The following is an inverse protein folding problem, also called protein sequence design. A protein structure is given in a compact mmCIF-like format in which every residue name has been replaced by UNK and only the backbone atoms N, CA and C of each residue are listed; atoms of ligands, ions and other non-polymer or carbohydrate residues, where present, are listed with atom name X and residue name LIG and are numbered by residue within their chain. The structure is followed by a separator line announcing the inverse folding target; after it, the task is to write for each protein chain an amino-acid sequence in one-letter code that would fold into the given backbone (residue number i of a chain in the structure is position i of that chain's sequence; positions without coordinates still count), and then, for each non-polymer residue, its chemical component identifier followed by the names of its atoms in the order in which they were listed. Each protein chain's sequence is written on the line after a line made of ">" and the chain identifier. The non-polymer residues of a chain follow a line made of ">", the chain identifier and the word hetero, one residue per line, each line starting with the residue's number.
data_IF_884292196817
#
_entry.id   IF_884292196817
#
_cell.length_a   1.000
_cell.length_b   1.000
_cell.length_c   1.000
_cell.angle_alpha   90.00
_cell.angle_beta   90.00
_cell.angle_gamma   90.00
#
_symmetry.space_group_name_H-M   'P 1'
#
loop_
_entity.id
_entity.type
_entity.pdbx_description
1 polymer ?
#
# COMPACT_ATOMS: atom_id res chain seq x y z
N UNK A 1 41.56 4.60 -31.36
CA UNK A 1 40.55 4.05 -32.35
C UNK A 1 39.44 3.18 -31.47
N UNK A 2 40.28 1.93 -31.21
CA UNK A 2 39.43 0.18 -30.88
C UNK A 2 38.57 0.39 -29.67
N UNK A 3 39.45 0.95 -28.37
CA UNK A 3 38.52 1.69 -27.26
C UNK A 3 37.55 2.25 -27.13
N UNK A 4 37.86 3.13 -27.86
CA UNK A 4 36.46 4.10 -28.26
C UNK A 4 35.53 3.42 -28.80
N UNK A 5 35.56 2.64 -30.05
CA UNK A 5 34.48 1.84 -31.04
C UNK A 5 33.96 1.09 -29.73
N UNK A 6 35.01 0.07 -28.85
CA UNK A 6 34.08 -0.56 -28.33
C UNK A 6 33.13 -0.36 -26.73
N UNK A 7 33.54 0.98 -26.35
CA UNK A 7 32.79 1.90 -25.44
C UNK A 7 30.87 2.15 -26.43
N UNK A 8 31.68 2.88 -27.45
CA UNK A 8 30.39 3.38 -28.04
C UNK A 8 29.37 1.79 -28.54
N UNK A 9 29.75 0.63 -28.83
CA UNK A 9 28.98 -0.50 -29.30
C UNK A 9 28.75 -0.86 -27.57
N UNK A 10 29.10 -0.81 -26.59
CA UNK A 10 28.75 -1.41 -25.34
C UNK A 10 27.75 -0.47 -24.69
N UNK A 11 27.52 1.32 -25.01
CA UNK A 11 26.56 1.78 -24.46
C UNK A 11 25.63 1.86 -25.36
N UNK A 12 25.62 1.61 -27.01
CA UNK A 12 24.23 1.15 -28.11
C UNK A 12 23.82 0.01 -27.09
N UNK A 13 24.61 -0.97 -27.08
CA UNK A 13 23.85 -2.25 -26.47
C UNK A 13 22.94 -2.09 -24.89
N UNK A 14 23.34 -1.08 -24.10
CA UNK A 14 23.29 -0.72 -22.92
C UNK A 14 21.26 -0.35 -23.75
N UNK A 15 21.64 0.72 -24.06
CA UNK A 15 20.43 1.70 -24.91
C UNK A 15 19.56 0.84 -25.43
N UNK A 16 19.48 -0.08 -26.28
CA UNK A 16 19.07 -1.41 -26.37
C UNK A 16 18.56 -1.80 -25.45
N UNK A 17 19.26 -2.60 -24.69
CA UNK A 17 18.59 -3.83 -23.66
C UNK A 17 17.59 -2.59 -22.66
N UNK A 18 17.94 -1.57 -22.43
CA UNK A 18 17.04 -0.65 -21.74
C UNK A 18 15.58 -0.46 -22.34
N UNK A 19 15.97 0.03 -23.63
CA UNK A 19 14.63 -0.01 -24.33
C UNK A 19 13.60 -0.77 -24.97
N UNK A 20 14.40 -2.13 -24.72
CA UNK A 20 13.57 -3.64 -24.87
C UNK A 20 13.17 -4.00 -23.32
N UNK A 21 13.58 -3.29 -22.34
CA UNK A 21 13.26 -3.79 -21.37
C UNK A 21 11.72 -2.97 -20.81
N UNK A 22 12.39 -1.53 -21.17
CA UNK A 22 10.75 -0.79 -21.52
C UNK A 22 9.98 -0.93 -21.53
N UNK A 23 9.72 -1.97 -22.92
CA UNK A 23 8.60 -2.09 -23.38
C UNK A 23 8.34 -3.67 -23.69
N UNK A 24 8.81 -4.27 -22.77
CA UNK A 24 8.62 -5.59 -21.94
C UNK A 24 7.45 -6.03 -21.52
N UNK A 25 6.45 -6.91 -21.67
CA UNK A 25 5.14 -6.74 -21.08
C UNK A 25 5.34 -7.05 -19.48
N UNK A 26 6.57 -7.08 -19.18
CA UNK A 26 6.98 -6.99 -17.37
C UNK A 26 6.46 -5.46 -16.88
N UNK A 27 7.20 -5.36 -17.94
CA UNK A 27 7.65 -3.72 -17.60
C UNK A 27 6.24 -2.76 -17.63
N UNK A 28 5.54 -3.24 -18.79
CA UNK A 28 4.05 -2.44 -19.14
C UNK A 28 2.62 -3.03 -18.44
N UNK A 29 3.28 -4.17 -18.10
CA UNK A 29 1.34 -4.43 -17.08
C UNK A 29 1.72 -5.27 -15.91
N UNK A 30 2.97 -5.66 -15.43
CA UNK A 30 2.85 -5.95 -13.95
C UNK A 30 3.31 -4.85 -13.14
N UNK A 31 3.49 -3.75 -13.73
CA UNK A 31 3.72 -2.06 -13.24
C UNK A 31 3.27 -2.26 -11.47
N UNK A 32 1.70 -3.17 -11.53
CA UNK A 32 1.08 -2.62 -10.93
C UNK A 32 1.46 -3.80 -8.88
N UNK A 33 2.27 -4.61 -8.94
CA UNK A 33 3.09 -5.58 -8.29
C UNK A 33 4.69 -4.84 -7.90
N UNK A 34 5.05 -4.23 -8.69
CA UNK A 34 6.42 -3.50 -8.48
C UNK A 34 6.72 -2.02 -8.92
N UNK A 35 6.85 -1.43 -8.04
CA UNK A 35 6.78 -0.09 -7.67
C UNK A 35 6.77 0.82 -9.19
N UNK A 36 6.09 0.59 -10.21
CA UNK A 36 6.03 1.11 -11.36
C UNK A 36 5.15 2.31 -12.21
N UNK A 37 5.53 2.61 -13.37
CA UNK A 37 4.60 3.85 -13.10
C UNK A 37 3.36 3.55 -13.98
N UNK A 38 2.67 4.90 -13.43
CA UNK A 38 1.42 5.43 -14.29
C UNK A 38 0.31 4.13 -14.30
N UNK A 39 -0.38 3.97 -13.48
CA UNK A 39 -1.37 3.55 -13.37
C UNK A 39 -2.09 4.75 -13.96
N UNK A 40 -2.73 4.41 -15.21
CA UNK A 40 -3.66 5.82 -15.98
C UNK A 40 -5.04 5.64 -15.24
N UNK A 41 -5.28 6.47 -14.24
CA UNK A 41 -6.04 6.78 -12.73
C UNK A 41 -7.19 7.53 -14.05
N UNK A 42 -8.02 6.94 -13.92
CA UNK A 42 -9.30 7.31 -14.92
C UNK A 42 -9.96 8.42 -13.49
N UNK A 43 -10.00 9.68 -13.50
CA UNK A 43 -10.55 10.66 -13.19
C UNK A 43 -12.05 10.58 -13.93
N UNK A 44 -13.10 10.94 -13.02
CA UNK A 44 -14.29 11.35 -13.43
C UNK A 44 -15.19 11.41 -12.15
N UNK A 45 -16.82 12.60 -12.46
CA UNK A 45 -17.08 13.20 -11.25
C UNK A 45 -18.00 12.11 -10.67
N UNK A 46 -17.88 10.83 -11.04
CA UNK A 46 -18.90 9.81 -9.80
C UNK A 46 -18.17 9.01 -9.25
N UNK A 47 -17.02 9.48 -9.01
CA UNK A 47 -15.90 8.90 -7.90
C UNK A 47 -16.60 9.73 -6.57
N UNK A 48 -16.93 8.65 -5.59
CA UNK A 48 -17.47 8.84 -4.34
C UNK A 48 -16.57 7.80 -3.33
N UNK A 49 -15.16 7.19 -3.22
CA UNK A 49 -14.41 6.54 -3.15
C UNK A 49 -12.68 7.15 -3.40
N UNK A 50 -12.17 7.41 -2.13
CA UNK A 50 -10.52 7.42 -2.49
C UNK A 50 -10.11 6.59 -1.75
N UNK A 51 -8.71 5.11 -1.91
CA UNK A 51 -8.58 4.81 -0.48
C UNK A 51 -6.75 5.26 -0.40
N UNK A 52 -6.26 5.22 0.66
CA UNK A 52 -5.00 5.25 0.66
C UNK A 52 -4.27 4.19 1.27
N UNK A 53 -3.29 4.01 1.66
CA UNK A 53 -2.59 2.92 2.13
C UNK A 53 -1.24 2.02 1.26
N UNK A 54 -1.39 1.08 2.28
CA UNK A 54 -0.07 0.15 1.57
C UNK A 54 -0.26 -1.05 1.01
N UNK A 55 0.34 -2.27 0.87
CA UNK A 55 -0.31 -3.20 0.48
C UNK A 55 -1.28 -3.90 0.73
N UNK A 56 -1.76 -3.83 2.03
CA UNK A 56 -2.42 -4.14 2.09
C UNK A 56 -4.07 -3.44 1.91
N UNK A 57 -4.08 -2.64 1.96
CA UNK A 57 -5.28 -1.27 1.29
C UNK A 57 -5.41 -1.71 -0.46
N UNK A 58 -3.91 -2.31 -1.12
CA UNK A 58 -4.29 -2.30 -2.51
C UNK A 58 -4.92 -4.03 -2.63
N UNK A 59 -4.89 -5.04 -1.60
CA UNK A 59 -5.47 -5.79 -1.91
C UNK A 59 -6.94 -5.86 -0.95
N UNK A 60 -7.37 -5.22 -0.67
CA UNK A 60 -8.20 -4.83 0.00
C UNK A 60 -9.50 -4.28 -1.02
N UNK A 61 -9.42 -3.36 -1.87
CA UNK A 61 -9.67 -2.13 -2.26
C UNK A 61 -9.74 -2.84 -3.94
N UNK A 62 -11.17 -2.91 -4.90
CA UNK A 62 -11.94 -3.18 -5.71
C UNK A 62 -12.93 -2.14 -6.13
N UNK A 63 -12.76 -1.59 -7.32
CA UNK A 63 -13.72 -0.66 -7.41
C UNK A 63 -14.27 -1.26 -8.49
N UNK A 64 -15.92 -1.92 -8.90
CA UNK A 64 -16.31 -2.37 -9.45
C UNK A 64 -17.03 -1.19 -11.12
N UNK A 65 -17.27 -0.48 -10.05
CA UNK A 65 -18.09 0.56 -11.00
C UNK A 65 -17.89 2.33 -11.58
N UNK A 66 -16.37 2.16 -11.38
CA UNK A 66 -15.13 3.31 -11.59
C UNK A 66 -16.02 4.66 -10.60
N UNK A 67 -16.85 4.10 -9.56
CA UNK A 67 -17.30 5.04 -7.93
C UNK A 67 -16.09 5.44 -7.36
N UNK A 68 -14.51 4.46 -7.68
CA UNK A 68 -13.47 4.72 -6.37
C UNK A 68 -12.15 4.93 -7.13
N UNK A 69 -11.22 4.99 -6.45
CA UNK A 69 -10.24 5.40 -7.18
C UNK A 69 -8.87 4.75 -5.67
N UNK A 70 -8.28 3.87 -5.95
CA UNK A 70 -6.84 3.33 -5.32
C UNK A 70 -5.82 4.14 -5.68
N UNK A 71 -5.18 5.14 -4.54
CA UNK A 71 -4.00 5.76 -4.38
C UNK A 71 -3.12 4.66 -3.85
N UNK A 72 -3.49 3.01 -2.84
CA UNK A 72 -2.54 2.64 -2.83
C UNK A 72 -1.40 1.95 -3.18
N UNK A 73 -0.28 2.11 -2.87
CA UNK A 73 1.28 1.46 -3.60
C UNK A 73 2.27 0.58 -2.43
N UNK A 74 2.36 -0.45 -2.79
CA UNK A 74 3.53 -1.52 -2.48
C UNK A 74 4.61 -1.13 -2.57
N UNK A 75 5.10 -0.92 -1.62
CA UNK A 75 5.28 -0.20 -0.01
C UNK A 75 4.88 1.05 -0.24
N UNK A 76 3.70 1.50 0.70
CA UNK A 76 3.48 2.67 1.00
C UNK A 76 3.78 3.53 2.29
N UNK A 77 4.09 4.73 2.60
CA UNK A 77 3.98 5.24 4.13
C UNK A 77 3.13 6.02 4.44
N UNK A 78 2.67 6.47 4.95
CA UNK A 78 1.72 7.44 5.36
C UNK A 78 1.94 9.24 4.77
N UNK A 79 3.77 9.50 4.84
CA UNK A 79 3.87 10.46 4.16
C UNK A 79 3.54 10.63 2.45
N UNK A 80 3.77 9.55 1.85
CA UNK A 80 3.41 9.36 0.41
C UNK A 80 1.55 9.31 0.30
N UNK A 81 1.39 8.90 1.24
CA UNK A 81 -0.47 9.09 0.97
C UNK A 81 -0.95 9.91 1.09
N UNK A 82 -0.47 11.40 1.74
CA UNK A 82 -0.29 12.80 2.03
C UNK A 82 0.08 13.28 0.38
N UNK A 83 1.21 12.79 0.01
CA UNK A 83 1.77 13.42 -1.49
C UNK A 83 1.01 12.89 -2.05
N UNK A 84 0.41 11.84 -2.73
CA UNK A 84 -0.35 11.27 -3.03
C UNK A 84 -2.08 12.17 -3.27
N UNK A 85 -2.39 11.95 -2.55
CA UNK A 85 -3.32 13.10 -2.23
C UNK A 85 -3.86 14.51 -2.67
N UNK A 86 -2.43 15.19 -1.95
CA UNK A 86 -2.65 16.40 -2.59
C UNK A 86 -1.98 16.27 -4.12
N UNK A 87 -1.60 15.47 -4.80
CA UNK A 87 -1.07 15.38 -6.18
C UNK A 87 -2.14 15.61 -7.32
N UNK A 88 -3.20 14.77 -6.45
CA UNK A 88 -4.87 14.50 -7.12
C UNK A 88 -5.75 15.03 -6.70
N UNK A 89 -5.40 16.16 -5.32
CA UNK A 89 -6.99 16.89 -5.18
C UNK A 89 -7.37 17.38 -6.28
N UNK A 90 -7.42 18.13 -6.95
CA UNK A 90 -7.72 18.88 -8.11
C UNK A 90 -8.68 17.52 -9.23
N UNK A 91 -8.57 16.65 -8.48
CA UNK A 91 -8.97 15.42 -9.64
C UNK A 91 -10.46 14.38 -8.83
N UNK A 92 -10.71 15.09 -7.34
CA UNK A 92 -10.91 14.56 -6.20
C UNK A 92 -12.26 15.65 -6.11
N UNK A 93 -13.31 15.02 -6.54
CA UNK A 93 -14.72 15.77 -6.05
C UNK A 93 -15.07 16.21 -4.08
N UNK A 94 -15.41 17.22 -4.00
CA UNK A 94 -16.23 17.52 -3.04
C UNK A 94 -16.92 16.01 -2.18
N UNK A 95 -17.04 16.04 -1.24
CA UNK A 95 -17.86 15.02 -0.17
C UNK A 95 -17.54 13.29 -0.55
N UNK A 96 -15.77 13.76 -1.42
CA UNK A 96 -15.71 12.18 -2.04
C UNK A 96 -15.29 11.63 -0.33
N UNK A 97 -15.14 10.50 -0.01
CA UNK A 97 -14.86 9.62 1.10
C UNK A 97 -13.57 9.29 1.05
N UNK A 98 -12.60 9.83 1.85
CA UNK A 98 -11.08 9.19 1.71
C UNK A 98 -10.94 8.30 3.37
N UNK A 99 -10.98 6.57 2.67
CA UNK A 99 -10.75 6.20 3.51
C UNK A 99 -9.06 5.92 3.86
N UNK A 100 -8.72 5.86 4.71
CA UNK A 100 -6.80 6.12 5.14
C UNK A 100 -6.77 4.63 5.97
N UNK A 101 -6.17 3.16 5.48
CA UNK A 101 -5.99 2.33 5.19
C UNK A 101 -4.67 1.68 6.51
N UNK A 102 -5.25 1.81 7.50
CA UNK A 102 -3.94 1.37 8.36
C UNK A 102 -3.46 0.11 8.50
N UNK A 103 -2.41 -0.74 7.80
CA UNK A 103 -1.53 -1.71 8.30
C UNK A 103 -0.91 -1.06 10.07
N UNK A 104 -1.17 -3.11 10.75
CA UNK A 104 -0.54 -2.37 12.25
C UNK A 104 0.72 -2.07 11.79
N UNK A 105 1.44 -2.19 11.20
CA UNK A 105 3.18 -1.22 10.96
C UNK A 105 2.92 -0.28 11.18
N UNK A 106 2.15 0.51 10.47
CA UNK A 106 1.86 1.56 9.53
C UNK A 106 3.00 2.82 10.81
N UNK A 107 2.70 3.19 11.70
CA UNK A 107 3.16 4.17 12.83
C UNK A 107 4.36 3.87 13.24
N UNK A 108 5.02 2.42 12.71
CA UNK A 108 6.44 2.24 13.19
C UNK A 108 7.37 2.63 12.30
N UNK A 109 7.02 2.80 11.20
CA UNK A 109 8.06 3.53 10.23
C UNK A 109 7.99 4.65 9.38
N UNK A 110 9.01 5.38 9.54
CA UNK A 110 9.44 7.11 9.00
C UNK A 110 8.60 6.65 7.43
N UNK A 111 10.09 6.60 6.93
CA UNK A 111 9.54 6.37 5.13
C UNK A 111 10.67 5.87 4.60
N UNK A 112 10.23 5.24 3.49
CA UNK A 112 10.73 4.21 2.52
C UNK A 112 12.02 5.07 1.71
N UNK A 113 13.03 4.62 1.64
CA UNK A 113 14.11 5.30 1.30
C UNK A 113 14.97 4.91 0.17
N UNK A 114 14.78 3.36 0.31
CA UNK A 114 15.24 2.60 -1.25
C UNK A 114 14.79 2.99 -2.32
N UNK A 115 15.75 2.77 -4.00
CA UNK A 115 15.13 3.35 -4.51
C UNK A 115 14.29 1.71 -5.44
N UNK A 116 14.27 0.44 -4.69
CA UNK A 116 12.82 -0.48 -5.47
C UNK A 116 11.81 0.28 -4.75
N UNK A 117 11.70 0.94 -3.77
CA UNK A 117 10.28 1.35 -2.79
C UNK A 117 9.85 2.45 -3.15
N UNK A 118 10.63 3.41 -3.53
CA UNK A 118 10.23 4.85 -3.93
C UNK A 118 10.22 5.22 -5.54
N UNK A 119 10.93 4.39 -6.43
CA UNK A 119 10.96 4.54 -7.71
C UNK A 119 9.77 4.72 -8.27
N UNK A 120 8.43 4.41 -7.91
CA UNK A 120 7.08 4.93 -8.57
C UNK A 120 6.94 6.61 -8.19
N UNK A 121 7.49 6.65 -7.18
CA UNK A 121 6.91 8.42 -6.72
C UNK A 121 8.06 9.22 -7.91
N UNK A 122 9.23 8.72 -8.46
CA UNK A 122 9.48 9.11 -9.29
C UNK A 122 8.75 9.35 -10.45
N UNK A 123 7.97 9.05 -11.29
CA UNK A 123 7.22 8.82 -12.33
C UNK A 123 6.04 9.96 -12.33
N UNK A 124 4.97 10.12 -10.68
CA UNK A 124 4.02 10.24 -10.49
C UNK A 124 3.81 11.39 -9.64
N UNK A 125 4.84 12.43 -8.78
CA UNK A 125 5.40 13.47 -7.81
C UNK A 125 6.16 13.61 -8.60
N UNK A 126 5.78 15.07 -8.22
CA UNK A 126 7.07 16.50 -8.67
C UNK A 126 7.97 16.35 -7.52
N UNK A 127 9.23 16.78 -8.23
CA UNK A 127 10.77 16.56 -7.27
C UNK A 127 10.44 17.01 -5.79
N UNK A 128 9.60 18.38 -5.49
CA UNK A 128 9.56 18.73 -3.89
C UNK A 128 8.26 17.86 -3.15
N UNK A 129 8.08 16.79 -3.97
CA UNK A 129 6.77 15.93 -2.98
C UNK A 129 7.85 14.52 -2.60
N UNK A 130 8.94 14.38 -3.26
CA UNK A 130 9.86 13.17 -2.94
C UNK A 130 10.59 13.52 -1.48
N UNK A 131 10.70 12.83 -1.14
CA UNK A 131 11.57 13.01 0.18
C UNK A 131 12.96 12.41 -0.19
N UNK A 132 14.16 13.15 0.30
CA UNK A 132 15.17 13.18 -0.58
C UNK A 132 15.44 13.08 -1.95
N UNK A 133 14.58 13.92 -2.61
CA UNK A 133 14.59 13.97 -3.82
C UNK A 133 16.22 13.23 -4.22
N UNK A 134 17.09 12.77 -5.44
CA UNK A 134 18.31 12.46 -5.57
C UNK A 134 17.43 12.75 -7.60
N UNK A 135 18.53 13.24 -7.98
CA UNK A 135 18.19 13.34 -9.84
C UNK A 135 18.94 12.04 -10.60
N UNK A 136 20.13 11.47 -9.79
CA UNK A 136 20.80 10.32 -10.07
C UNK A 136 19.20 8.74 -9.80
N UNK A 137 18.83 9.08 -8.86
CA UNK A 137 17.51 7.78 -8.45
C UNK A 137 16.95 8.25 -9.42
N UNK A 138 16.30 9.49 -9.77
CA UNK A 138 15.39 9.94 -10.62
C UNK A 138 15.90 9.15 -12.31
N UNK A 139 17.20 9.71 -12.77
CA UNK A 139 17.99 8.79 -13.90
C UNK A 139 17.59 7.68 -13.52
N UNK A 140 18.29 6.90 -12.74
CA UNK A 140 17.69 5.52 -13.08
C UNK A 140 16.54 5.01 -12.77
N UNK A 141 15.83 5.37 -11.87
CA UNK A 141 14.45 4.98 -12.04
C UNK A 141 13.66 5.41 -13.46
N UNK A 142 13.49 6.38 -14.09
CA UNK A 142 13.13 7.02 -14.80
C UNK A 142 13.38 6.63 -16.66
N UNK A 143 14.38 6.97 -16.53
CA UNK A 143 15.60 6.87 -17.25
C UNK A 143 15.95 5.57 -18.08
N UNK A 144 16.62 4.68 -17.29
CA UNK A 144 17.28 3.47 -17.25
C UNK A 144 17.07 2.77 -16.34
N UNK A 145 15.45 2.06 -16.17
CA UNK A 145 15.21 1.24 -15.11
C UNK A 145 15.94 0.25 -15.42
N UNK A 146 16.81 -0.43 -16.45
CA UNK A 146 17.12 -1.81 -16.14
C UNK A 146 18.43 -1.54 -14.64
N UNK A 147 18.93 -0.62 -14.81
CA UNK A 147 20.12 -0.38 -14.06
C UNK A 147 19.22 -0.88 -12.47
N UNK A 148 18.18 -0.97 -12.05
CA UNK A 148 18.36 -1.37 -10.47
C UNK A 148 17.05 -2.47 -10.74
N UNK A 149 16.71 -2.83 -11.86
CA UNK A 149 15.56 -4.34 -12.13
C UNK A 149 16.50 -5.69 -12.36
N UNK A 150 17.62 -5.46 -12.08
CA UNK A 150 18.85 -6.64 -12.32
C UNK A 150 18.23 -7.68 -12.91
N UNK A 151 18.44 -9.06 -12.37
CA UNK A 151 18.21 -10.11 -13.20
C UNK A 151 16.85 -10.36 -13.70
N UNK A 152 15.60 -9.90 -13.23
CA UNK A 152 14.02 -9.23 -13.63
C UNK A 152 14.20 -8.95 -14.91
N UNK A 153 15.14 -7.74 -15.11
CA UNK A 153 15.11 -7.17 -16.42
C UNK A 153 15.28 -8.36 -17.46
N UNK A 154 16.81 -8.96 -17.23
CA UNK A 154 17.21 -9.92 -18.26
C UNK A 154 15.93 -11.08 -18.81
N UNK A 155 15.52 -11.63 -17.80
CA UNK A 155 14.25 -12.52 -18.01
C UNK A 155 13.29 -11.66 -18.78
N UNK A 156 12.77 -10.44 -18.55
CA UNK A 156 11.22 -9.94 -19.52
C UNK A 156 11.93 -9.59 -20.06
N UNK A 157 13.57 -9.07 -20.81
CA UNK A 157 13.30 -9.22 -22.29
C UNK A 157 13.38 -10.58 -22.76
N UNK A 158 13.89 -11.75 -22.63
CA UNK A 158 13.52 -13.34 -23.13
C UNK A 158 12.35 -13.44 -23.35
N UNK A 159 11.68 -13.53 -22.22
CA UNK A 159 10.24 -14.40 -21.67
C UNK A 159 9.24 -13.16 -21.74
N UNK A 160 8.23 -13.57 -23.13
CA UNK A 160 7.30 -12.83 -23.27
C UNK A 160 5.93 -12.66 -22.09
N UNK A 161 6.22 -14.31 -21.83
CA UNK A 161 5.16 -14.75 -20.43
C UNK A 161 6.05 -14.82 -19.47
N UNK A 162 5.35 -14.01 -18.49
CA UNK A 162 5.74 -13.68 -17.06
C UNK A 162 4.51 -14.23 -16.68
N UNK A 163 4.33 -15.94 -16.07
CA UNK A 163 3.39 -15.71 -15.11
C UNK A 163 3.02 -15.05 -14.05
N UNK A 164 2.20 -13.78 -13.51
CA UNK A 164 1.53 -13.42 -12.91
C UNK A 164 1.76 -14.08 -11.57
N UNK A 165 2.63 -14.16 -10.77
CA UNK A 165 2.51 -15.21 -9.30
C UNK A 165 1.18 -14.39 -8.80
N UNK A 166 1.06 -13.53 -8.70
CA UNK A 166 -0.04 -13.04 -8.38
C UNK A 166 -1.40 -13.19 -8.69
N UNK A 167 -2.08 -14.21 -8.90
CA UNK A 167 -3.38 -14.55 -8.99
C UNK A 167 -4.04 -14.18 -7.66
N UNK A 168 -4.81 -13.17 -7.56
CA UNK A 168 -5.49 -13.56 -5.89
C UNK A 168 -5.99 -14.43 -5.83
N UNK A 169 -5.97 -15.71 -6.18
CA UNK A 169 -6.68 -16.65 -5.60
C UNK A 169 -6.66 -16.70 -4.28
N UNK A 170 -7.37 -17.88 -3.76
CA UNK A 170 -7.39 -18.21 -2.22
C UNK A 170 -6.07 -19.19 -1.68
N UNK A 171 -5.58 -19.00 -0.51
CA UNK A 171 -4.72 -19.74 0.36
C UNK A 171 -5.34 -20.97 0.29
N UNK A 172 -5.12 -21.86 -0.07
CA UNK A 172 -5.64 -23.54 0.17
C UNK A 172 -4.69 -24.89 1.02
N UNK A 173 -4.34 -24.16 2.25
CA UNK A 173 -3.39 -24.71 3.35
C UNK A 173 -3.86 -25.35 4.23
N UNK A 174 -2.86 -26.46 5.11
CA UNK A 174 -3.29 -26.85 6.44
C UNK A 174 -3.50 -25.46 8.01
N UNK A 175 -3.88 -25.83 8.77
CA UNK A 175 -4.19 -24.96 9.99
C UNK A 175 -3.13 -24.84 10.33
N UNK A 176 -1.89 -25.73 10.23
CA UNK A 176 -0.37 -25.62 10.96
C UNK A 176 0.66 -24.92 9.67
N UNK A 177 -0.21 -24.87 8.28
CA UNK A 177 0.77 -24.13 7.71
C UNK A 177 0.62 -22.75 7.51
N UNK A 178 -1.17 -22.33 8.15
CA UNK A 178 -0.97 -21.05 8.36
C UNK A 178 -0.17 -20.46 10.04
N UNK A 179 -0.68 -21.00 10.51
CA UNK A 179 0.04 -20.92 11.86
C UNK A 179 1.98 -20.73 11.05
N UNK A 180 2.50 -21.03 10.69
CA UNK A 180 3.66 -20.94 10.52
C UNK A 180 3.94 -19.51 9.25
N UNK A 181 2.73 -19.48 8.41
CA UNK A 181 3.06 -18.40 7.71
C UNK A 181 2.65 -16.88 8.71
N UNK A 182 1.51 -17.10 9.76
CA UNK A 182 1.54 -15.53 10.71
C UNK A 182 3.07 -15.31 11.30
N UNK A 183 3.64 -16.46 11.74
CA UNK A 183 4.78 -16.80 12.99
C UNK A 183 5.86 -15.86 11.90
N UNK A 184 5.93 -16.82 10.58
CA UNK A 184 7.11 -16.07 9.17
C UNK A 184 6.71 -14.47 9.07
N UNK A 185 5.61 -13.99 8.88
CA UNK A 185 5.24 -12.66 9.04
C UNK A 185 5.35 -12.00 10.20
N UNK A 186 5.08 -12.54 11.45
CA UNK A 186 5.51 -11.55 12.67
C UNK A 186 7.14 -11.98 13.07
N UNK A 187 7.82 -12.51 12.57
CA UNK A 187 8.92 -12.36 12.62
C UNK A 187 10.11 -11.59 11.94
N UNK A 188 9.20 -11.60 10.70
CA UNK A 188 9.89 -10.20 9.97
C UNK A 188 9.47 -8.95 10.25
N UNK A 189 8.46 -8.76 11.18
CA UNK A 189 7.94 -7.60 11.30
C UNK A 189 8.93 -7.37 12.81
N UNK A 190 9.01 -8.23 13.47
CA UNK A 190 10.22 -8.29 14.98
C UNK A 190 11.48 -7.97 14.21
N UNK A 191 11.80 -8.88 12.72
CA UNK A 191 13.56 -8.05 12.94
C UNK A 191 12.96 -6.62 12.48
N UNK A 192 12.06 -6.15 11.68
CA UNK A 192 11.83 -4.58 10.73
C UNK A 192 12.10 -3.95 11.90
N UNK A 193 11.06 -3.77 13.24
CA UNK A 193 10.71 -2.88 13.97
C UNK A 193 11.92 -3.16 15.31
N UNK A 194 12.62 -4.15 15.06
CA UNK A 194 13.31 -4.53 16.35
C UNK A 194 12.98 -4.79 17.68
N UNK A 195 11.82 -5.84 17.95
CA UNK A 195 11.19 -5.79 18.68
C UNK A 195 11.40 -7.09 18.67
N UNK A 196 11.63 -7.70 20.56
CA UNK A 196 11.59 -8.79 20.77
C UNK A 196 10.56 -10.13 20.81
N UNK A 197 9.69 -9.33 20.85
CA UNK A 197 8.33 -10.32 20.91
C UNK A 197 6.75 -9.17 20.06
N UNK A 198 5.35 -9.32 20.09
CA UNK A 198 4.51 -8.70 20.20
C UNK A 198 3.33 -8.85 20.66
N UNK A 199 3.68 -9.03 22.26
CA UNK A 199 2.68 -8.91 22.95
C UNK A 199 2.88 -8.13 24.05
N UNK A 200 4.61 -8.08 24.37
CA UNK A 200 4.75 -7.04 25.80
C UNK A 200 6.29 -6.05 25.30
N UNK A 201 6.57 -6.14 24.18
CA UNK A 201 8.02 -5.74 23.76
C UNK A 201 7.75 -4.43 23.73
N UNK A 202 9.08 -3.68 24.62
CA UNK A 202 9.37 -2.26 24.34
C UNK A 202 9.52 -1.50 23.01
N UNK A 203 8.54 -0.51 22.94
CA UNK A 203 8.68 0.06 21.42
C UNK A 203 9.17 1.45 22.20
N UNK A 204 9.53 1.89 22.71
CA UNK A 204 10.33 3.09 23.18
C UNK A 204 11.39 3.77 22.80
N UNK A 205 12.14 2.94 21.37
CA UNK A 205 12.73 3.30 20.41
C UNK A 205 12.12 3.75 19.40
N UNK A 206 10.61 3.29 19.14
CA UNK A 206 9.94 4.16 18.17
C UNK A 206 8.64 4.91 17.87
N UNK A 207 9.44 5.82 19.46
CA UNK A 207 8.80 6.28 19.87
C UNK A 207 9.05 7.99 18.59
N UNK A 208 10.06 7.67 18.33
CA UNK A 208 10.18 9.38 17.09
C UNK A 208 9.59 8.79 15.49
N UNK A 209 9.15 7.53 15.35
CA UNK A 209 8.92 7.08 14.01
C UNK A 209 7.11 7.73 14.87
N UNK A 210 6.44 7.35 15.74
CA UNK A 210 4.86 7.52 16.15
C UNK A 210 4.38 9.10 16.00
N UNK A 211 5.73 9.91 17.16
CA UNK A 211 5.01 11.43 16.53
C UNK A 211 5.76 11.97 15.35
N UNK A 212 5.93 11.12 14.55
CA UNK A 212 6.32 11.67 13.05
C UNK A 212 5.31 11.61 12.44
N UNK A 213 4.75 10.20 12.55
CA UNK A 213 3.23 9.56 11.26
C UNK A 213 2.25 10.14 12.27
N UNK A 214 2.17 10.47 13.62
CA UNK A 214 1.38 10.73 14.16
C UNK A 214 0.70 13.15 13.93
N UNK A 215 2.15 13.20 13.46
CA UNK A 215 1.63 15.16 12.71
C UNK A 215 1.38 14.60 11.28
N UNK A 216 1.91 13.38 10.53
CA UNK A 216 1.20 13.45 9.18
C UNK A 216 -0.22 13.15 8.89
N UNK A 217 -0.86 12.07 10.17
CA UNK A 217 -2.12 11.71 10.37
C UNK A 217 -2.56 13.24 10.87
N UNK A 218 -2.34 14.02 11.39
CA UNK A 218 -3.20 15.52 11.60
C UNK A 218 -3.32 16.36 10.12
N UNK A 219 -2.02 16.31 9.79
CA UNK A 219 -2.33 17.01 8.32
C UNK A 219 -3.34 15.98 7.23
N UNK A 220 -3.24 14.73 7.52
CA UNK A 220 -4.40 14.21 6.91
C UNK A 220 -5.95 14.90 7.07
N UNK A 221 -5.56 14.44 8.21
CA UNK A 221 -7.23 14.94 8.73
C UNK A 221 -7.39 16.93 8.51
N UNK A 222 -6.61 17.63 8.91
CA UNK A 222 -6.81 19.10 8.05
C UNK A 222 -7.03 19.39 6.91
N UNK A 223 -6.40 18.59 6.36
CA UNK A 223 -6.30 18.41 4.38
C UNK A 223 -7.93 17.93 3.81
N UNK A 224 -8.28 16.97 3.95
CA UNK A 224 -9.69 16.31 4.25
C UNK A 224 -11.02 17.39 4.43
N UNK A 225 -10.63 17.67 5.77
CA UNK A 225 -11.54 19.29 6.06
C UNK A 225 -11.54 20.28 5.32
N UNK A 226 -10.06 20.86 4.43
CA UNK A 226 -9.89 22.06 4.22
C UNK A 226 -10.69 21.79 2.40
N UNK A 227 -10.54 20.32 2.20
CA UNK A 227 -10.93 20.40 0.67
C UNK A 227 -12.80 19.75 0.64
N UNK A 228 -13.26 19.34 2.42
CA UNK A 228 -14.92 18.97 1.91
C UNK A 228 -14.54 17.62 1.86
N UNK A 229 -13.49 16.58 2.23
CA UNK A 229 -13.53 14.79 1.92
C UNK A 229 -14.09 14.61 3.62
N UNK A 230 -14.66 13.34 3.19
CA UNK A 230 -15.16 12.39 4.15
C UNK A 230 -14.29 11.87 4.59
N UNK A 231 -13.46 12.42 5.94
CA UNK A 231 -11.91 10.98 6.17
C UNK A 231 -12.74 9.72 6.78
N UNK A 232 -12.21 8.17 6.58
CA UNK A 232 -12.76 7.65 7.37
C UNK A 232 -11.06 6.48 7.70
N UNK A 233 -11.01 6.47 8.91
CA UNK A 233 -9.79 5.58 9.14
C UNK A 233 -10.41 3.87 9.60
N UNK A 234 -9.44 3.07 8.50
CA UNK A 234 -9.76 1.67 8.25
C UNK A 234 -8.57 0.47 8.56
N UNK A 235 -8.89 -0.53 9.82
CA UNK A 235 -8.33 -1.43 10.21
C UNK A 235 -8.55 -2.75 9.13
N UNK A 236 -7.63 -3.16 8.18
CA UNK A 236 -8.36 -4.18 7.23
C UNK A 236 -8.38 -5.97 8.37
N UNK A 237 -8.50 -6.56 7.79
CA UNK A 237 -8.99 -7.65 8.51
C UNK A 237 -7.76 -8.76 8.66
N UNK A 238 -8.11 -9.31 9.65
CA UNK A 238 -6.86 -10.55 9.59
C UNK A 238 -6.99 -11.98 10.18
N UNK A 239 -6.61 -12.77 9.65
CA UNK A 239 -7.01 -14.11 9.77
C UNK A 239 -6.60 -14.99 11.37
N UNK A 240 -7.85 -15.50 12.39
CA UNK A 240 -7.35 -16.12 13.34
C UNK A 240 -5.92 -16.18 13.79
N UNK A 241 -5.05 -16.92 12.90
CA UNK A 241 -3.81 -17.17 13.48
C UNK A 241 -3.09 -16.06 13.41
N UNK A 242 -2.63 -14.95 12.51
CA UNK A 242 -2.19 -13.63 12.94
C UNK A 242 -2.57 -12.87 13.91
N UNK A 243 -4.09 -12.73 14.75
CA UNK A 243 -4.34 -12.15 15.15
C UNK A 243 -3.72 -12.67 16.61
N UNK A 244 -3.46 -13.93 17.08
CA UNK A 244 -3.48 -14.87 18.17
C UNK A 244 -1.94 -14.29 18.44
N UNK A 245 -0.97 -13.57 17.35
CA UNK A 245 0.52 -13.43 17.58
C UNK A 245 0.33 -12.33 18.50
N UNK A 246 -0.72 -11.50 18.41
CA UNK A 246 -0.54 -10.13 19.71
C UNK A 246 -1.60 -9.77 20.84
N UNK A 247 -1.17 -9.44 21.54
CA UNK A 247 -1.62 -9.01 22.96
C UNK A 247 -2.33 -8.03 22.73
N UNK A 248 -3.53 -7.57 23.17
CA UNK A 248 -4.21 -6.02 23.02
C UNK A 248 -3.31 -4.91 23.60
N UNK A 249 -2.48 -5.31 24.87
CA UNK A 249 -1.64 -4.75 25.41
C UNK A 249 -0.88 -4.06 24.52
N UNK A 250 0.07 -5.05 23.39
CA UNK A 250 0.59 -4.40 22.62
C UNK A 250 0.38 -3.97 21.76
N UNK A 251 -0.73 -3.94 21.06
CA UNK A 251 -1.64 -3.48 19.82
C UNK A 251 -2.18 -2.09 20.23
N UNK A 252 -2.74 -1.90 21.22
CA UNK A 252 -2.87 -0.30 22.31
C UNK A 252 -1.87 0.53 22.02
N UNK A 253 -0.68 -0.21 22.70
CA UNK A 253 0.40 0.74 22.71
C UNK A 253 1.33 1.08 21.02
N UNK A 254 1.82 -0.15 20.34
CA UNK A 254 2.07 -0.14 19.01
C UNK A 254 1.05 1.00 17.94
N UNK A 255 0.10 0.34 18.36
CA UNK A 255 -1.08 0.68 17.11
C UNK A 255 -2.07 1.36 17.35
N UNK A 256 -2.97 1.19 18.21
CA UNK A 256 -4.52 2.26 18.34
C UNK A 256 -3.93 3.64 18.85
N UNK A 257 -3.26 3.74 20.15
CA UNK A 257 -3.16 4.91 20.69
C UNK A 257 -2.11 5.88 19.74
N UNK A 258 -1.49 5.35 18.41
CA UNK A 258 -1.28 6.99 16.95
C UNK A 258 -2.13 7.11 16.80
N UNK A 259 -3.47 6.78 16.62
CA UNK A 259 -4.28 7.54 16.48
C UNK A 259 -6.18 7.84 16.85
N UNK A 260 -6.71 6.69 17.54
CA UNK A 260 -7.62 6.45 18.06
C UNK A 260 -8.17 8.34 18.50
N UNK A 261 -7.16 9.30 19.60
CA UNK A 261 -7.50 10.12 20.43
C UNK A 261 -7.63 11.07 19.13
N UNK A 262 -6.83 11.08 17.83
CA UNK A 262 -7.21 11.98 16.50
C UNK A 262 -8.04 12.03 16.20
N UNK A 263 -8.39 10.55 16.10
CA UNK A 263 -9.78 10.31 15.36
C UNK A 263 -11.59 10.13 16.45
N UNK A 264 -10.85 10.74 17.58
CA UNK A 264 -12.14 11.02 18.62
C UNK A 264 -11.97 12.88 18.38
N UNK A 265 -11.10 13.10 18.88
CA UNK A 265 -10.79 14.67 18.34
C UNK A 265 -11.02 14.98 17.11
N UNK A 266 -11.36 14.53 16.24
CA UNK A 266 -11.39 15.28 14.88
C UNK A 266 -12.94 14.48 14.27
N UNK A 267 -13.92 13.80 15.01
CA UNK A 267 -15.15 13.25 14.77
C UNK A 267 -14.80 11.96 13.46
N UNK A 268 -13.01 11.62 13.36
CA UNK A 268 -13.44 11.18 12.36
C UNK A 268 -14.03 9.18 12.59
N UNK A 269 -14.51 9.05 11.65
CA UNK A 269 -15.02 7.64 11.75
C UNK A 269 -14.13 6.28 11.31
N UNK A 270 -13.82 5.31 12.61
CA UNK A 270 -13.31 4.58 12.75
C UNK A 270 -13.92 3.07 12.64
N UNK A 271 -13.96 2.34 12.08
CA UNK A 271 -14.14 0.75 11.25
C UNK A 271 -12.62 0.23 11.26
N UNK A 272 -12.96 -0.75 12.19
CA UNK A 272 -11.87 -1.69 12.69
C UNK A 272 -12.65 -2.95 12.49
N UNK A 273 -11.63 -3.85 11.05
CA UNK A 273 -11.92 -5.10 10.84
C UNK A 273 -11.41 -6.08 11.32
N UNK A 274 -10.51 -6.11 11.89
CA UNK A 274 -9.22 -7.13 12.45
C UNK A 274 -9.73 -7.82 13.34
N UNK A 275 -10.64 -8.25 13.75
CA UNK A 275 -11.46 -9.29 14.71
C UNK A 275 -12.78 -8.77 14.47
N UNK A 276 -13.21 -9.29 13.44
CA UNK A 276 -14.35 -9.43 12.51
C UNK A 276 -14.47 -10.35 11.99
N UNK A 277 -15.82 -11.30 12.81
CA UNK A 277 -16.06 -13.07 12.65
C UNK A 277 -15.65 -13.44 11.33
N UNK A 278 -16.43 -12.82 10.50
CA UNK A 278 -16.73 -12.93 9.03
C UNK A 278 -15.25 -13.26 8.53
N UNK A 279 -13.96 -12.72 9.05
CA UNK A 279 -12.73 -12.96 8.57
C UNK A 279 -11.94 -13.64 9.45
N UNK A 280 -12.44 -13.95 10.28
CA UNK A 280 -12.14 -14.68 11.60
C UNK A 280 -11.77 -16.49 10.88
N UNK A 281 -13.04 -16.90 10.64
CA UNK A 281 -13.16 -18.31 10.84
C UNK A 281 -12.96 -18.86 9.20
N UNK A 282 -12.53 -17.77 8.10
CA UNK A 282 -12.34 -18.38 6.48
C UNK A 282 -11.36 -17.66 6.13
N UNK A 283 -9.92 -18.57 6.12
CA UNK A 283 -8.40 -18.29 5.50
C UNK A 283 -8.86 -18.28 3.78
N UNK A 284 -9.97 -18.61 3.22
CA UNK A 284 -10.20 -18.54 2.17
C UNK A 284 -10.39 -17.28 1.08
N UNK A 285 -10.57 -16.26 2.37
CA UNK A 285 -10.58 -14.61 2.24
C UNK A 285 -9.65 -14.10 2.29
N UNK A 286 -8.08 -14.46 2.24
CA UNK A 286 -7.07 -14.58 2.27
C UNK A 286 -6.27 -14.99 1.01
N UNK A 287 -5.80 -14.62 0.77
CA UNK A 287 -4.51 -14.82 -0.92
C UNK A 287 -3.33 -15.77 -0.02
N UNK A 288 -2.73 -14.75 0.64
CA UNK A 288 -1.68 -15.28 1.63
C UNK A 288 -1.72 -16.13 2.65
N UNK A 289 -3.17 -16.34 3.38
CA UNK A 289 -3.76 -17.28 3.94
C UNK A 289 -3.95 -16.10 5.11
N UNK A 290 -3.33 -15.15 5.20
CA UNK A 290 -3.69 -14.09 7.10
C UNK A 290 -3.49 -12.79 6.90
N UNK A 291 -3.52 -12.27 6.01
CA UNK A 291 -3.47 -10.49 6.09
C UNK A 291 -3.78 -9.77 4.58
N UNK A 292 -3.92 -10.65 3.66
CA UNK A 292 -3.63 -9.93 2.31
C UNK A 292 -4.96 -10.85 1.57
N UNK A 293 -6.32 -9.76 1.59
CA UNK A 293 -7.31 -10.64 0.78
C UNK A 293 -7.09 -10.83 -0.68
N UNK A 294 -7.88 -12.32 -0.74
CA UNK A 294 -8.22 -12.63 -2.18
C UNK A 294 -9.20 -12.46 -2.80
N UNK A 295 -9.68 -12.62 -3.70
CA UNK A 295 -10.42 -11.85 -4.69
C UNK A 295 -11.81 -11.94 -3.66
N UNK A 296 -12.60 -13.34 -3.60
CA UNK A 296 -13.53 -13.07 -2.55
C UNK A 296 -13.44 -12.45 -0.97
N UNK A 297 -12.50 -12.65 -0.56
CA UNK A 297 -12.31 -11.62 0.42
C UNK A 297 -12.11 -10.24 0.72
N UNK A 298 -11.37 -9.45 -0.86
CA UNK A 298 -12.21 -8.37 -1.10
C UNK A 298 -13.04 -8.07 -1.51
N UNK A 299 -14.10 -8.83 -2.41
CA UNK A 299 -15.47 -8.66 -2.44
C UNK A 299 -16.34 -8.36 -0.60
N UNK A 300 -16.07 -9.42 -0.51
CA UNK A 300 -16.70 -9.66 1.13
C UNK A 300 -16.36 -8.20 1.67
N UNK A 301 -15.10 -7.66 1.47
CA UNK A 301 -14.47 -6.23 2.48
C UNK A 301 -15.36 -4.87 2.01
N UNK A 302 -15.54 -5.06 0.48
CA UNK A 302 -15.77 -3.88 0.54
C UNK A 302 -17.56 -3.88 0.31
N UNK A 303 -18.04 -4.98 -0.01
CA UNK A 303 -19.82 -4.94 0.75
C UNK A 303 -20.21 -4.32 2.01
N UNK A 304 -19.06 -5.23 2.88
CA UNK A 304 -19.23 -4.94 4.16
C UNK A 304 -19.09 -3.48 4.78
N UNK A 305 -17.78 -3.35 3.85
CA UNK A 305 -17.56 -1.45 3.81
C UNK A 305 -18.52 -0.33 3.99
N UNK A 306 -18.86 -0.59 2.42
CA UNK A 306 -19.89 0.28 2.04
C UNK A 306 -21.10 -0.08 2.48
N UNK A 307 -21.46 -1.30 3.68
CA UNK A 307 -22.88 -1.23 4.47
C UNK A 307 -22.56 -0.69 5.51
N UNK A 308 -21.03 -0.61 6.12
CA UNK A 308 -20.90 0.04 7.40
C UNK A 308 -20.78 1.84 7.03
N UNK A 309 -20.03 2.16 5.80
CA UNK A 309 -20.24 3.94 5.24
C UNK A 309 -21.74 4.10 5.25
N UNK A 310 -22.37 3.25 4.96
CA UNK A 310 -23.68 3.94 4.48
C UNK A 310 -24.78 3.89 6.07
N UNK A 311 -24.39 3.20 6.98
CA UNK A 311 -25.16 3.12 8.36
C UNK A 311 -25.21 3.96 9.53
N UNK A 312 -23.31 4.67 8.85
CA UNK A 312 -22.90 5.86 9.93
C UNK A 312 -22.77 6.93 8.96
N UNK A 313 -23.68 7.23 7.85
CA UNK A 313 -24.03 8.62 7.00
C UNK A 313 -22.92 8.83 5.96
N UNK A 314 -22.32 8.07 5.77
CA UNK A 314 -20.87 8.53 4.93
C UNK A 314 -21.08 8.91 3.14
N UNK A 315 -22.23 7.47 3.15
CA UNK A 315 -22.09 6.80 1.91
C UNK A 315 -23.73 7.12 1.14
N UNK A 316 -24.43 8.50 0.28
CA UNK A 316 -25.59 8.66 0.07
C UNK A 316 -26.08 8.05 -1.18
N UNK A 317 -26.96 7.15 -1.58
CA UNK A 317 -27.74 6.52 -2.28
C UNK A 317 -28.42 5.23 -1.62
N UNK A 318 -28.54 4.33 -2.63
CA UNK A 318 -29.53 3.00 -2.66
C UNK A 318 -28.57 1.99 -1.67
N UNK A 319 -29.23 1.23 -0.52
CA UNK A 319 -28.31 0.43 0.02
C UNK A 319 -27.44 -0.30 -1.17
N UNK A 320 -26.48 -0.90 -1.11
CA UNK A 320 -25.44 -1.47 -2.09
C UNK A 320 -26.07 -3.03 -2.06
#
# INVERSE_FOLDING_TARGET
>A
MIVLGILCLIIMVFILLNYRYKNSFYYQNLVEFENRPVRKIYWSDKIKMVNLGSVHARFAFQYFKNEGVSLARAPQSLYYDIQLLENYSKHIPRDTIVVAFFPIGLFALKNYTSLNQIAKYYYELPKDRIEKYSLLKYIIAVKYPILYAGKKAIYSIVNRKIDSEWSYQKCVVSEERLKKIAQEHCDVWKKQFQLENLTDADTTHLIPCFEYNRKLLERLVDKCKAQGWKLVFVNGPMARQMNEMFSEKFLQNFYYSNFQDIAEKNNVLHLDYRLDDTFQDDNNLFWNGVDWLSETGRRVFMEKLENDLYKNGYWEGDQP
#
